data_IF_060515375905
#
_entry.id   IF_060515375905
#
_cell.length_a   1.000
_cell.length_b   1.000
_cell.length_c   1.000
_cell.angle_alpha   90.00
_cell.angle_beta   90.00
_cell.angle_gamma   90.00
#
_symmetry.space_group_name_H-M   'P 1'
#
loop_
_entity.id
_entity.type
_entity.pdbx_description
1 polymer ?
#
# COMPACT_ATOMS: atom_id res chain seq x y z
N UNK A 1 14.67 -10.60 2.97
CA UNK A 1 15.14 -12.38 2.74
C UNK A 1 15.21 -12.41 1.19
N UNK A 2 15.93 -12.88 0.40
CA UNK A 2 15.60 -13.94 -1.06
C UNK A 2 15.38 -15.17 -0.94
N UNK A 3 14.75 -15.85 -1.54
CA UNK A 3 14.50 -16.69 -1.38
C UNK A 3 14.16 -17.34 -3.27
N UNK A 4 14.85 -18.56 -3.16
CA UNK A 4 14.42 -19.47 -4.39
C UNK A 4 13.18 -19.53 -4.57
N UNK A 5 11.94 -19.21 -5.50
CA UNK A 5 10.58 -19.84 -5.63
C UNK A 5 10.38 -21.67 -5.31
N UNK A 6 11.27 -22.17 -5.58
CA UNK A 6 11.14 -23.36 -5.32
C UNK A 6 12.01 -24.44 -4.03
N UNK A 7 12.63 -23.38 -3.54
CA UNK A 7 13.29 -23.76 -2.45
C UNK A 7 13.61 -22.71 -1.19
N UNK A 8 12.66 -22.71 -0.14
CA UNK A 8 13.38 -21.86 1.29
C UNK A 8 14.87 -21.89 1.40
N UNK A 9 15.80 -21.66 0.60
CA UNK A 9 17.19 -21.73 1.13
C UNK A 9 17.87 -20.19 1.23
N UNK A 10 18.67 -19.47 1.91
CA UNK A 10 18.85 -18.52 2.69
C UNK A 10 20.53 -18.23 1.63
N UNK A 11 21.00 -18.64 1.05
CA UNK A 11 22.04 -18.26 0.09
C UNK A 11 21.95 -17.66 -1.61
N UNK A 12 21.61 -16.19 -1.59
CA UNK A 12 21.86 -15.79 -3.13
C UNK A 12 22.25 -14.47 -3.07
N UNK A 13 23.18 -14.38 -4.11
CA UNK A 13 24.19 -13.10 -4.53
C UNK A 13 23.58 -12.54 -5.55
N UNK A 14 23.59 -11.09 -5.34
CA UNK A 14 22.67 -9.98 -6.45
C UNK A 14 23.66 -8.74 -7.18
N UNK A 15 23.95 -8.62 -7.57
CA UNK A 15 24.69 -7.54 -8.51
C UNK A 15 23.44 -6.41 -8.35
N UNK A 16 23.41 -5.36 -7.59
CA UNK A 16 22.78 -4.01 -7.55
C UNK A 16 20.88 -3.87 -7.73
N UNK A 17 20.59 -3.41 -6.89
CA UNK A 17 18.93 -3.45 -7.37
C UNK A 17 18.26 -1.81 -6.62
N UNK A 18 17.56 -1.38 -7.59
CA UNK A 18 16.56 -0.99 -7.40
C UNK A 18 14.92 -1.17 -7.19
N UNK A 19 14.76 -1.68 -5.66
CA UNK A 19 13.60 -2.30 -5.45
C UNK A 19 12.33 -1.51 -5.33
N UNK A 20 11.81 -1.61 -6.41
CA UNK A 20 9.84 -1.55 -5.84
C UNK A 20 9.66 -3.26 -5.56
N UNK A 21 8.27 -3.38 -5.03
CA UNK A 21 7.63 -4.20 -4.72
C UNK A 21 7.40 -5.45 -5.65
N UNK A 22 7.77 -4.96 -7.52
CA UNK A 22 7.78 -5.95 -8.39
C UNK A 22 8.44 -7.22 -8.19
N UNK A 23 7.30 -8.33 -7.85
CA UNK A 23 8.08 -9.62 -8.22
C UNK A 23 8.29 -10.30 -9.57
N UNK A 24 9.26 -11.25 -9.44
CA UNK A 24 9.96 -11.71 -10.95
C UNK A 24 10.91 -10.95 -11.95
N UNK A 25 11.21 -9.30 -11.59
CA UNK A 25 11.91 -8.59 -12.25
C UNK A 25 13.74 -9.05 -12.46
N UNK A 26 13.72 -9.61 -11.16
CA UNK A 26 15.24 -9.96 -11.41
C UNK A 26 15.54 -11.72 -11.06
N UNK A 27 16.50 -11.83 -12.32
CA UNK A 27 16.87 -13.07 -12.80
C UNK A 27 17.85 -13.82 -11.36
N UNK A 28 18.05 -14.76 -11.06
CA UNK A 28 19.15 -15.08 -10.39
C UNK A 28 19.01 -16.79 -10.40
N UNK A 29 20.77 -17.26 -10.48
CA UNK A 29 20.96 -18.71 -10.42
C UNK A 29 21.14 -19.14 -8.80
N UNK A 30 20.18 -19.99 -9.15
CA UNK A 30 20.28 -20.50 -7.47
C UNK A 30 21.40 -21.42 -6.78
N UNK A 31 21.72 -21.32 -6.02
CA UNK A 31 23.41 -22.22 -5.48
C UNK A 31 22.50 -23.76 -5.39
N UNK A 32 21.44 -23.62 -4.96
CA UNK A 32 21.07 -24.83 -4.01
C UNK A 32 20.26 -25.88 -5.19
N UNK A 33 19.58 -25.38 -6.75
CA UNK A 33 19.15 -26.29 -7.42
C UNK A 33 19.87 -25.88 -8.68
N UNK A 34 21.16 -25.32 -8.99
CA UNK A 34 21.67 -24.78 -9.62
C UNK A 34 20.83 -24.20 -11.09
N UNK A 35 19.48 -23.92 -11.26
CA UNK A 35 18.88 -23.72 -12.00
C UNK A 35 18.99 -21.92 -11.90
N UNK A 36 18.52 -21.70 -13.39
CA UNK A 36 17.91 -20.05 -13.60
C UNK A 36 16.22 -19.98 -12.87
N UNK A 37 16.39 -19.21 -12.25
CA UNK A 37 14.66 -18.97 -11.45
C UNK A 37 14.97 -16.92 -11.24
N UNK A 38 13.77 -16.56 -11.29
CA UNK A 38 13.72 -15.21 -10.23
C UNK A 38 14.25 -15.34 -9.06
N UNK A 39 14.48 -14.29 -8.30
CA UNK A 39 14.57 -13.85 -6.97
C UNK A 39 13.41 -13.09 -6.60
N UNK A 40 12.50 -13.62 -5.28
CA UNK A 40 11.58 -13.40 -4.41
C UNK A 40 12.65 -12.15 -3.50
N UNK A 41 11.55 -11.13 -2.98
CA UNK A 41 12.10 -10.30 -1.94
C UNK A 41 11.21 -10.31 -0.49
N UNK A 42 11.47 -10.42 0.29
CA UNK A 42 11.06 -10.40 1.62
C UNK A 42 11.08 -9.42 2.86
N UNK A 43 10.66 -9.13 2.93
CA UNK A 43 11.08 -7.93 3.96
C UNK A 43 10.72 -8.59 5.95
N UNK A 44 11.20 -8.28 6.78
CA UNK A 44 10.89 -8.65 8.02
C UNK A 44 11.26 -7.43 8.88
N UNK A 45 10.26 -7.05 9.91
CA UNK A 45 10.52 -6.24 11.07
C UNK A 45 11.69 -6.53 11.82
N UNK A 46 12.61 -5.63 11.80
CA UNK A 46 14.13 -5.60 12.60
C UNK A 46 14.02 -5.73 14.25
N UNK A 47 12.87 -5.74 14.85
CA UNK A 47 12.65 -5.92 16.17
C UNK A 47 12.15 -7.13 16.55
N UNK A 48 10.99 -7.49 15.84
CA UNK A 48 10.47 -8.79 15.93
C UNK A 48 11.39 -10.39 14.81
N UNK A 49 11.79 -10.18 13.67
CA UNK A 49 12.29 -10.96 12.71
C UNK A 49 10.78 -11.51 11.76
N UNK A 50 10.14 -10.99 12.35
CA UNK A 50 8.74 -11.62 11.25
C UNK A 50 9.04 -11.25 9.93
N UNK A 51 8.31 -12.16 8.90
CA UNK A 51 8.31 -10.98 7.60
C UNK A 51 7.12 -9.80 8.25
N UNK A 52 7.25 -9.13 7.24
CA UNK A 52 6.26 -7.67 7.07
C UNK A 52 6.24 -7.48 5.52
N UNK A 53 5.21 -6.38 5.50
CA UNK A 53 4.79 -6.03 4.17
C UNK A 53 5.93 -4.32 4.32
N UNK A 54 6.35 -4.38 3.37
CA UNK A 54 6.77 -3.02 2.79
C UNK A 54 6.09 -1.89 2.68
N UNK A 55 6.40 -0.42 3.32
CA UNK A 55 5.57 0.06 3.04
C UNK A 55 6.10 1.51 1.80
N UNK A 56 5.70 1.26 0.95
CA UNK A 56 6.18 1.18 -0.39
C UNK A 56 6.22 2.94 -0.72
N UNK A 57 5.46 3.74 0.01
CA UNK A 57 5.09 4.88 -0.55
C UNK A 57 6.05 5.80 0.77
N UNK A 58 6.41 5.13 1.66
CA UNK A 58 7.23 5.43 3.12
C UNK A 58 9.10 5.49 2.88
N UNK A 59 9.36 6.66 2.63
CA UNK A 59 11.05 7.08 2.64
C UNK A 59 11.91 7.61 3.95
N UNK A 60 12.99 7.21 3.72
CA UNK A 60 13.89 8.49 4.21
C UNK A 60 13.84 9.80 3.46
N UNK A 61 14.20 10.91 4.33
CA UNK A 61 14.15 11.98 3.69
C UNK A 61 15.74 12.45 2.91
N UNK A 62 15.37 12.66 1.62
CA UNK A 62 16.94 13.15 1.16
C UNK A 62 17.60 14.17 1.20
N UNK A 63 16.93 14.67 2.17
CA UNK A 63 18.05 16.49 2.20
C UNK A 63 16.91 17.12 1.24
N UNK A 64 16.33 17.29 0.66
CA UNK A 64 16.13 18.36 -0.69
C UNK A 64 14.23 18.65 -0.70
N UNK A 65 13.69 19.60 -0.35
CA UNK A 65 12.52 19.97 -0.45
C UNK A 65 12.01 20.62 0.80
N UNK A 66 10.54 20.84 1.13
CA UNK A 66 10.09 20.66 2.49
C UNK A 66 8.71 19.85 2.63
N UNK A 67 8.23 19.77 3.21
CA UNK A 67 6.48 19.31 3.42
C UNK A 67 5.76 20.08 2.89
N UNK A 68 4.83 19.60 2.01
CA UNK A 68 3.83 20.10 1.18
C UNK A 68 2.47 20.60 2.23
N UNK A 69 2.93 20.11 3.46
CA UNK A 69 1.61 20.64 4.37
C UNK A 69 2.20 21.66 5.40
N UNK A 70 3.28 21.33 6.09
CA UNK A 70 3.71 22.29 6.90
C UNK A 70 5.04 23.10 7.00
N UNK A 71 5.42 22.89 5.50
CA UNK A 71 6.64 23.32 5.68
C UNK A 71 7.92 23.02 6.17
N UNK A 72 8.41 21.49 6.61
CA UNK A 72 9.13 21.56 7.36
C UNK A 72 9.88 21.25 6.09
N UNK A 73 11.30 21.50 6.68
CA UNK A 73 12.70 21.28 5.66
C UNK A 73 13.53 20.19 6.63
N UNK A 74 13.30 19.80 7.68
CA UNK A 74 14.16 19.18 8.57
C UNK A 74 13.51 17.55 8.74
N UNK A 75 12.70 16.84 7.87
CA UNK A 75 12.02 16.02 7.79
C UNK A 75 13.25 14.34 8.21
N UNK A 76 12.82 13.45 8.78
CA UNK A 76 13.42 12.34 8.65
C UNK A 76 12.89 11.20 7.79
N UNK A 77 11.73 11.79 7.50
CA UNK A 77 10.74 10.24 6.91
C UNK A 77 9.50 10.82 6.35
N UNK A 78 9.58 10.55 5.11
CA UNK A 78 8.60 11.22 4.18
C UNK A 78 7.71 10.12 3.14
N UNK A 79 6.50 10.71 2.96
CA UNK A 79 5.74 10.24 2.82
C UNK A 79 5.26 10.86 0.73
N UNK A 80 5.79 9.73 -0.13
CA UNK A 80 5.63 10.56 -1.54
C UNK A 80 4.32 9.22 -2.42
N UNK A 81 3.27 9.60 -2.70
CA UNK A 81 2.15 9.13 -3.54
C UNK A 81 2.34 8.75 -4.88
N UNK A 82 3.71 8.77 -5.13
CA UNK A 82 4.05 8.37 -6.50
C UNK A 82 3.64 10.16 -7.40
N UNK A 83 3.88 10.82 -6.82
CA UNK A 83 4.02 12.43 -7.15
C UNK A 83 4.80 13.05 -7.17
N UNK A 84 5.62 12.96 -6.60
CA UNK A 84 7.07 13.96 -6.22
C UNK A 84 6.64 14.60 -5.00
N UNK A 85 5.23 15.06 -4.47
CA UNK A 85 5.36 16.04 -3.39
C UNK A 85 5.67 15.33 -2.17
N UNK A 86 6.24 15.72 -1.30
CA UNK A 86 6.73 15.23 0.01
C UNK A 86 6.38 15.37 1.26
N UNK A 87 5.46 14.90 1.92
CA UNK A 87 4.91 14.88 2.79
C UNK A 87 5.53 14.75 4.30
N UNK A 88 6.13 15.18 5.41
CA UNK A 88 6.04 14.73 6.32
C UNK A 88 5.68 13.65 6.99
N UNK A 89 5.84 12.98 7.70
CA UNK A 89 4.91 11.67 8.18
C UNK A 89 4.20 11.85 9.07
N UNK A 90 4.39 12.88 10.03
CA UNK A 90 3.31 13.08 10.81
C UNK A 90 1.78 14.23 10.15
N UNK A 91 2.51 14.62 9.15
CA UNK A 91 0.98 16.05 8.13
C UNK A 91 0.57 14.50 7.64
N UNK A 92 1.23 13.58 7.28
CA UNK A 92 0.62 12.21 6.30
C UNK A 92 -0.41 11.45 7.06
N UNK A 93 -0.07 11.62 8.36
CA UNK A 93 -0.71 10.80 9.48
C UNK A 93 -2.38 11.59 9.56
N UNK A 94 -2.08 13.24 10.11
CA UNK A 94 -2.91 13.88 10.32
C UNK A 94 -3.77 13.95 9.33
N UNK A 95 -3.28 14.50 7.68
CA UNK A 95 -4.51 14.41 6.79
C UNK A 95 -5.22 12.86 6.02
N UNK A 96 -4.72 11.51 6.98
CA UNK A 96 -5.39 10.49 6.71
C UNK A 96 -6.00 10.20 7.63
N UNK A 97 -6.17 10.78 8.75
CA UNK A 97 -6.86 10.98 9.84
C UNK A 97 -8.49 11.46 9.84
N UNK A 98 -8.07 12.55 9.52
CA UNK A 98 -8.84 13.93 8.28
C UNK A 98 -9.89 13.00 7.64
N UNK A 99 -8.95 12.16 6.70
CA UNK A 99 -9.71 11.46 5.55
C UNK A 99 -10.30 10.22 5.86
N UNK A 100 -10.10 10.13 7.00
CA UNK A 100 -10.84 8.34 7.24
C UNK A 100 -11.90 8.92 7.66
N UNK A 101 -12.19 10.21 8.75
CA UNK A 101 -13.08 10.70 9.83
C UNK A 101 -13.93 11.23 8.55
N UNK A 102 -13.94 11.97 7.96
CA UNK A 102 -14.64 12.98 6.47
C UNK A 102 -15.42 11.86 5.91
N UNK A 103 -15.03 10.54 5.40
CA UNK A 103 -14.78 10.24 4.43
C UNK A 103 -14.60 10.44 2.60
N UNK A 104 -13.37 11.02 3.05
CA UNK A 104 -12.91 11.66 1.68
C UNK A 104 -11.91 10.86 1.03
N UNK A 105 -11.95 9.37 0.92
CA UNK A 105 -11.62 8.21 0.11
C UNK A 105 -11.91 8.62 -1.01
N UNK A 106 -11.27 8.15 -2.26
CA UNK A 106 -11.92 7.99 -3.87
C UNK A 106 -11.55 6.42 -4.39
N UNK A 107 -12.56 5.68 -5.11
CA UNK A 107 -12.49 4.47 -5.92
C UNK A 107 -11.54 5.39 -7.17
N UNK A 108 -10.53 5.09 -7.40
CA UNK A 108 -9.45 5.11 -8.18
C UNK A 108 -8.80 4.26 -9.35
N UNK A 109 -9.27 3.24 -9.84
CA UNK A 109 -8.58 2.08 -10.65
C UNK A 109 -7.25 2.60 -10.97
N UNK A 110 -6.59 1.58 -10.75
CA UNK A 110 -6.48 0.58 -10.57
C UNK A 110 -6.50 0.13 -8.92
N UNK A 111 -6.43 1.49 -8.20
CA UNK A 111 -5.73 1.30 -7.14
C UNK A 111 -7.40 0.78 -5.85
N UNK A 112 -8.01 1.05 -6.20
CA UNK A 112 -9.20 0.67 -5.58
C UNK A 112 -9.36 1.97 -4.74
N UNK A 113 -10.12 2.03 -3.39
CA UNK A 113 -10.53 2.98 -2.66
C UNK A 113 -9.25 3.60 -2.03
N UNK A 114 -9.34 4.48 -2.52
CA UNK A 114 -7.45 5.16 -2.22
C UNK A 114 -7.64 6.51 -1.61
N UNK A 115 -6.60 7.38 -0.98
CA UNK A 115 -6.34 8.53 -0.39
C UNK A 115 -5.69 9.52 -1.42
N UNK A 116 -5.82 10.31 -2.14
CA UNK A 116 -5.01 11.44 -3.23
C UNK A 116 -4.29 12.61 -2.51
N UNK A 117 -3.21 12.60 -3.74
CA UNK A 117 -2.50 13.40 -2.42
C UNK A 117 -2.91 14.94 -1.94
N UNK A 118 -2.44 15.47 -1.23
CA UNK A 118 -2.93 16.23 -0.46
C UNK A 118 -2.54 17.74 -1.36
N UNK A 119 -1.82 17.83 -2.46
CA UNK A 119 -1.72 19.00 -3.18
C UNK A 119 -2.72 19.07 -3.95
N UNK A 120 -3.24 20.24 -3.82
CA UNK A 120 -4.57 20.90 -4.56
C UNK A 120 -3.96 20.94 -6.11
N UNK A 121 -4.77 20.22 -6.69
CA UNK A 121 -5.09 19.85 -8.63
C UNK A 121 -3.99 18.31 -8.82
N UNK A 122 -3.61 17.97 -7.67
CA UNK A 122 -2.15 17.00 -7.92
C UNK A 122 -3.75 15.48 -8.24
N UNK A 123 -2.93 14.67 -9.36
CA UNK A 123 -3.30 13.30 -9.38
C UNK A 123 -2.70 12.18 -8.86
N UNK A 124 -1.91 12.20 -8.03
CA UNK A 124 -1.40 11.64 -7.64
C UNK A 124 -2.41 10.75 -6.34
N UNK A 125 -1.95 9.36 -6.07
CA UNK A 125 -2.78 8.89 -4.98
C UNK A 125 -1.71 7.48 -4.55
N UNK A 126 -2.51 7.14 -3.12
CA UNK A 126 -1.80 5.48 -2.95
C UNK A 126 -2.02 4.67 -3.70
N UNK A 127 -1.08 4.31 -4.03
CA UNK A 127 -0.73 2.99 -5.13
C UNK A 127 -1.15 1.57 -4.40
N UNK A 128 -0.67 1.51 -2.87
CA UNK A 128 -0.34 0.96 -1.91
C UNK A 128 -1.32 1.06 -0.50
N UNK A 129 -2.24 0.16 -0.12
CA UNK A 129 -3.15 0.49 0.61
C UNK A 129 -2.43 0.16 2.18
N UNK A 130 -1.24 -0.47 1.93
CA UNK A 130 -0.73 -1.26 3.40
C UNK A 130 -0.56 0.37 3.40
N UNK A 131 0.03 1.24 3.41
CA UNK A 131 0.43 2.54 4.33
C UNK A 131 -1.51 3.33 4.98
N UNK A 132 -2.07 2.78 4.73
CA UNK A 132 -3.48 3.00 5.38
C UNK A 132 -3.64 2.33 7.01
N UNK A 133 -2.64 1.14 6.89
CA UNK A 133 -2.48 0.48 8.86
C UNK A 133 -2.10 1.43 9.90
N UNK A 134 -1.16 2.77 8.47
CA UNK A 134 -1.06 3.85 9.94
C UNK A 134 -2.04 4.64 10.52
N UNK A 135 -3.49 3.98 10.07
CA UNK A 135 -4.58 4.44 11.17
C UNK A 135 -4.91 4.01 12.24
N UNK A 136 -4.34 2.38 12.10
CA UNK A 136 -4.28 1.51 13.37
C UNK A 136 -5.27 0.50 12.90
N UNK A 137 -4.90 -0.56 13.77
CA UNK A 137 -5.46 -2.26 13.19
C UNK A 137 -7.00 -2.07 13.04
N UNK A 138 -8.07 -1.47 14.23
CA UNK A 138 -8.91 -1.23 14.00
C UNK A 138 -9.89 -0.85 13.12
N UNK A 139 -9.69 0.93 12.57
CA UNK A 139 -9.49 1.38 11.96
C UNK A 139 -9.09 1.52 10.56
N UNK A 140 -8.08 0.48 10.46
CA UNK A 140 -8.13 -0.60 8.79
C UNK A 140 -8.80 -1.31 8.63
N UNK A 141 -8.92 -1.92 9.48
CA UNK A 141 -10.32 -3.36 9.29
C UNK A 141 -11.71 -2.45 8.52
N UNK A 142 -12.07 -1.09 9.83
CA UNK A 142 -13.10 -0.58 9.31
C UNK A 142 -12.65 0.16 7.76
N UNK A 143 -11.43 0.59 7.87
CA UNK A 143 -11.96 1.08 6.23
C UNK A 143 -11.82 0.07 5.12
N UNK A 144 -11.42 -1.19 5.60
CA UNK A 144 -11.47 -2.40 4.20
C UNK A 144 -12.93 -2.85 3.84
N UNK A 145 -13.17 -2.94 5.27
CA UNK A 145 -14.90 -2.62 5.04
C UNK A 145 -15.96 -1.80 3.96
N UNK A 146 -15.69 -0.49 4.14
CA UNK A 146 -16.27 0.60 3.87
C UNK A 146 -15.24 0.88 2.18
N UNK A 147 -14.12 -0.28 2.06
CA UNK A 147 -13.80 0.23 0.69
C UNK A 147 -14.30 -1.00 0.18
N UNK A 148 -14.66 -2.24 0.50
CA UNK A 148 -15.87 -3.19 -0.03
C UNK A 148 -17.21 -2.46 -0.22
N UNK A 149 -17.59 -2.12 0.50
CA UNK A 149 -18.83 -1.49 0.45
C UNK A 149 -18.85 -0.67 -0.53
N UNK A 150 -18.28 0.53 -0.03
CA UNK A 150 -18.10 1.51 -1.68
C UNK A 150 -18.18 0.96 -2.86
N UNK A 151 -17.05 -0.36 -3.17
CA UNK A 151 -17.12 -0.71 -4.65
C UNK A 151 -18.25 -1.57 -4.73
N UNK A 152 -19.02 -2.18 -3.96
CA UNK A 152 -20.11 -3.02 -4.33
C UNK A 152 -21.25 -1.84 -4.54
N UNK A 153 -21.24 -0.59 -4.15
CA UNK A 153 -22.14 0.39 -4.28
C UNK A 153 -22.43 1.10 -5.54
N UNK A 154 -20.93 0.51 -6.35
CA UNK A 154 -20.82 1.08 -7.33
C UNK A 154 -21.13 0.24 -8.91
N UNK A 155 -21.53 -1.08 -8.18
CA UNK A 155 -21.49 -1.82 -9.47
C UNK A 155 -22.80 -1.91 -9.51
N UNK A 156 -23.25 -1.93 -10.77
CA UNK A 156 -24.71 -1.94 -10.71
C UNK A 156 -25.73 -3.41 -10.35
N UNK A 157 -24.96 -4.59 -10.30
CA UNK A 157 -25.03 -5.59 -9.40
C UNK A 157 -25.18 -5.79 -7.87
N UNK A 158 -24.23 -5.04 -7.62
CA UNK A 158 -24.35 -4.98 -6.21
C UNK A 158 -25.39 -4.79 -5.15
N UNK A 159 -25.36 -5.50 -4.44
CA UNK A 159 -26.64 -5.92 -3.08
C UNK A 159 -26.48 -5.62 -1.87
N UNK A 160 -27.33 -4.94 -1.12
CA UNK A 160 -26.83 -4.94 0.02
C UNK A 160 -28.08 -5.66 0.91
N UNK A 161 -27.57 -6.86 2.08
CA UNK A 161 -28.98 -7.18 2.70
C UNK A 161 -29.67 -6.10 3.53
N UNK A 162 -31.09 -6.21 3.08
CA UNK A 162 -31.37 -4.81 3.87
C UNK A 162 -31.62 -5.41 5.24
N UNK A 163 -31.61 -7.03 5.52
CA UNK A 163 -31.75 -7.18 7.30
C UNK A 163 -30.56 -6.02 8.30
N UNK A 164 -31.09 -5.52 9.47
CA UNK A 164 -30.81 -4.68 10.10
C UNK A 164 -29.67 -5.69 11.18
N UNK A 165 -28.32 -4.97 10.87
CA UNK A 165 -27.04 -5.59 11.43
C UNK A 165 -26.70 -6.49 10.72
N UNK A 166 -26.68 -6.97 9.25
CA UNK A 166 -26.25 -7.97 8.96
C UNK A 166 -25.17 -7.73 8.27
N UNK A 167 -25.31 -6.59 7.92
CA UNK A 167 -24.01 -5.97 6.49
C UNK A 167 -23.34 -7.40 5.37
N UNK A 168 -24.02 -7.76 5.25
CA UNK A 168 -23.56 -8.84 4.21
C UNK A 168 -23.80 -8.22 2.70
N UNK A 169 -22.95 -8.24 1.51
CA UNK A 169 -22.95 -7.70 0.41
C UNK A 169 -22.53 -8.68 -0.20
N UNK A 170 -23.02 -8.36 -1.52
CA UNK A 170 -23.05 -9.28 -2.37
C UNK A 170 -23.45 -8.46 -4.20
N UNK A 171 -22.28 -9.88 -5.64
CA UNK A 171 -22.86 -9.14 -6.56
C UNK A 171 -23.68 -10.11 -6.72
N UNK A 172 -24.64 -9.76 -7.78
CA UNK A 172 -25.77 -10.71 -8.08
C UNK A 172 -25.96 -10.95 -9.47
N UNK A 173 -25.59 -11.72 -10.14
CA UNK A 173 -25.27 -12.38 -11.56
C UNK A 173 -26.77 -11.82 -11.87
N UNK A 174 -27.04 -11.48 -12.52
CA UNK A 174 -28.62 -11.51 -13.63
C UNK A 174 -28.20 -12.45 -14.72
N UNK A 175 -29.00 -14.03 -14.76
CA UNK A 175 -29.16 -14.55 -15.78
C UNK A 175 -29.25 -13.89 -17.02
N UNK A 176 -28.52 -13.87 -18.22
CA UNK A 176 -28.81 -13.20 -19.24
C UNK A 176 -29.11 -14.18 -20.06
#
# INVERSE_FOLDING_TARGET
IILCGKVLGGGTSLRSLLLGPQTKVINAKCENCDEETFAEFNFKCVICDKVAVPLTHVRGYGGKGECSICGDETMKVVVDVGCHHETCIDCFIAYLEMAYTQQQFVIRPPNGYTLTCPVYGCRGCVTDAHIFYLLGKERYADYQRRATEKFISLENEGIFCPYAECGAAFLWEQDT
#
